data_IF_414448785712
#
_entry.id   IF_414448785712
#
_cell.length_a   1.000
_cell.length_b   1.000
_cell.length_c   1.000
_cell.angle_alpha   90.00
_cell.angle_beta   90.00
_cell.angle_gamma   90.00
#
_symmetry.space_group_name_H-M   'P 1'
#
loop_
_entity.id
_entity.type
_entity.pdbx_description
1 polymer ?
#
# COMPACT_ATOMS: atom_id res chain seq x y z
N UNK A 1 19.23 -36.39 13.51
CA UNK A 1 18.10 -35.01 13.51
C UNK A 1 18.34 -34.32 12.03
N UNK A 2 17.26 -33.52 11.80
CA UNK A 2 17.81 -33.06 10.50
C UNK A 2 18.01 -31.56 10.99
N UNK A 3 18.61 -30.84 9.94
CA UNK A 3 18.98 -29.09 10.72
C UNK A 3 17.51 -28.36 11.23
N UNK A 4 17.93 -27.55 11.97
CA UNK A 4 16.49 -26.75 12.06
C UNK A 4 17.21 -25.23 11.67
N UNK A 5 17.49 -24.67 10.68
CA UNK A 5 17.95 -23.37 10.48
C UNK A 5 16.80 -21.85 10.78
N UNK A 6 17.34 -21.28 11.70
CA UNK A 6 16.64 -19.67 12.43
C UNK A 6 17.76 -18.82 11.87
N UNK A 7 16.54 -17.98 11.13
CA UNK A 7 17.19 -16.65 10.42
C UNK A 7 16.47 -15.62 11.75
N UNK A 8 17.60 -14.77 12.20
CA UNK A 8 17.07 -13.88 13.45
C UNK A 8 17.52 -12.53 12.47
N UNK A 9 16.20 -12.01 12.19
CA UNK A 9 16.34 -10.39 11.41
C UNK A 9 16.09 -9.43 12.59
N UNK A 10 16.68 -8.43 12.57
CA UNK A 10 17.11 -7.22 13.08
C UNK A 10 16.19 -5.95 12.60
N UNK A 11 16.21 -5.59 11.43
CA UNK A 11 16.60 -4.77 10.30
C UNK A 11 15.39 -4.68 10.56
N UNK A 12 15.02 -2.93 10.76
CA UNK A 12 13.51 -2.61 10.64
C UNK A 12 13.32 -2.37 9.14
N UNK A 13 12.10 -2.92 8.65
CA UNK A 13 12.18 -2.48 6.96
C UNK A 13 12.23 -1.40 6.63
N UNK A 14 12.62 -1.01 5.54
CA UNK A 14 12.62 0.18 4.68
C UNK A 14 11.29 1.15 4.79
N UNK A 15 11.11 2.29 4.25
CA UNK A 15 10.40 2.69 4.90
C UNK A 15 9.41 2.63 3.22
N UNK A 16 7.95 1.87 3.24
CA UNK A 16 7.95 2.00 1.82
C UNK A 16 7.13 3.25 1.04
N UNK A 17 7.62 3.30 -0.43
CA UNK A 17 7.07 4.03 -1.20
C UNK A 17 5.43 4.22 -1.47
N UNK A 18 4.65 5.27 -1.76
CA UNK A 18 3.33 5.39 -2.27
C UNK A 18 3.52 5.37 -4.09
N UNK A 19 3.28 4.83 -4.88
CA UNK A 19 3.34 4.93 -6.43
C UNK A 19 2.19 6.41 -7.38
N UNK A 20 1.07 5.60 -6.43
CA UNK A 20 0.18 6.92 -7.06
C UNK A 20 -1.20 6.02 -6.57
N UNK A 21 -2.10 6.64 -6.75
CA UNK A 21 -3.33 6.60 -6.96
C UNK A 21 -4.32 6.68 -8.67
N UNK A 22 -5.58 5.47 -8.57
CA UNK A 22 -5.81 5.85 -9.83
C UNK A 22 -7.42 5.59 -9.74
N UNK A 23 -8.11 6.50 -10.78
CA UNK A 23 -9.65 7.04 -11.06
C UNK A 23 -10.05 6.01 -11.63
N UNK A 24 -10.82 5.28 -11.27
CA UNK A 24 -11.64 4.11 -11.93
C UNK A 24 -12.92 4.04 -12.31
N UNK A 25 -13.75 5.61 -11.90
CA UNK A 25 -15.32 5.84 -11.73
C UNK A 25 -15.29 6.44 -13.05
N UNK A 26 -16.74 7.16 -13.57
CA UNK A 26 -16.95 7.58 -14.45
C UNK A 26 -16.95 7.90 -15.74
N UNK A 27 -16.52 8.84 -16.29
CA UNK A 27 -16.18 9.20 -17.80
C UNK A 27 -14.71 9.95 -18.01
N UNK A 28 -14.10 9.57 -17.02
CA UNK A 28 -12.67 10.33 -16.94
C UNK A 28 -12.14 9.43 -15.67
N UNK A 29 -11.19 8.29 -16.36
CA UNK A 29 -10.67 7.28 -15.65
C UNK A 29 -9.22 7.34 -16.03
N UNK A 30 -8.19 7.31 -14.73
CA UNK A 30 -7.01 6.54 -15.13
C UNK A 30 -6.07 7.60 -13.84
N UNK A 31 -4.83 7.61 -14.35
CA UNK A 31 -3.72 8.17 -12.92
C UNK A 31 -4.18 9.06 -12.14
N UNK A 32 -4.45 9.76 -10.92
CA UNK A 32 -4.77 11.11 -10.46
C UNK A 32 -3.45 11.85 -10.11
N UNK A 33 -3.15 13.01 -10.85
CA UNK A 33 -2.20 13.72 -10.31
C UNK A 33 -2.58 14.64 -9.23
N UNK A 34 -1.51 15.68 -8.52
CA UNK A 34 -2.00 16.54 -8.03
C UNK A 34 -2.75 17.46 -8.18
N UNK A 35 -4.11 18.15 -7.82
CA UNK A 35 -4.60 18.63 -7.77
C UNK A 35 -5.54 18.51 -9.15
N UNK A 36 -5.91 17.78 -9.80
CA UNK A 36 -6.62 16.51 -10.44
C UNK A 36 -7.89 16.38 -9.20
N UNK A 37 -9.19 16.84 -10.29
CA UNK A 37 -10.57 16.62 -9.63
C UNK A 37 -10.83 15.12 -10.19
N UNK A 38 -11.54 14.09 -9.13
CA UNK A 38 -11.38 12.67 -9.39
C UNK A 38 -13.18 12.53 -8.58
N UNK A 39 -13.74 11.55 -9.35
CA UNK A 39 -14.91 11.11 -8.84
C UNK A 39 -14.97 9.17 -8.36
N UNK A 40 -13.90 9.07 -7.63
CA UNK A 40 -13.71 7.55 -7.20
C UNK A 40 -14.03 8.02 -5.66
N UNK A 41 -14.34 6.81 -5.53
CA UNK A 41 -15.06 6.63 -3.50
C UNK A 41 -14.17 5.88 -3.18
N UNK A 42 -13.66 4.81 -4.31
CA UNK A 42 -12.99 4.09 -3.51
C UNK A 42 -11.35 3.63 -4.14
N UNK A 43 -10.91 4.65 -3.90
CA UNK A 43 -9.14 4.84 -4.70
C UNK A 43 -8.63 3.45 -4.20
N UNK A 44 -7.92 2.73 -5.67
CA UNK A 44 -6.88 1.48 -5.46
C UNK A 44 -5.48 2.56 -5.10
N UNK A 45 -4.84 2.20 -3.64
CA UNK A 45 -4.05 3.03 -3.82
C UNK A 45 -2.54 1.63 -3.86
N UNK A 46 -1.38 2.04 -4.29
CA UNK A 46 -0.57 1.02 -5.05
C UNK A 46 1.15 1.87 -4.42
N UNK A 47 2.08 0.55 -4.39
CA UNK A 47 3.40 1.10 -3.80
C UNK A 47 4.38 0.46 -3.73
N UNK A 48 5.44 0.62 -3.29
CA UNK A 48 6.68 -0.06 -3.16
C UNK A 48 6.71 -0.65 -1.57
N UNK A 49 7.50 -2.27 -0.98
CA UNK A 49 8.03 -1.61 0.44
C UNK A 49 8.92 -3.16 0.39
N UNK A 50 9.20 -3.73 1.27
CA UNK A 50 9.71 -4.59 1.76
C UNK A 50 9.10 -5.65 1.64
N UNK A 51 9.14 -6.94 1.44
CA UNK A 51 8.52 -8.08 0.76
C UNK A 51 7.95 -8.28 2.72
N UNK A 52 6.67 -9.01 2.92
CA UNK A 52 6.62 -9.55 4.42
C UNK A 52 6.26 -8.66 5.07
N UNK A 53 6.49 -6.88 4.62
CA UNK A 53 5.75 -6.09 5.53
C UNK A 53 4.53 -5.83 5.50
N UNK A 54 3.76 -5.15 6.27
CA UNK A 54 2.43 -5.08 6.84
C UNK A 54 2.34 -3.45 5.92
N UNK A 55 1.63 -2.92 5.23
CA UNK A 55 1.44 -1.79 4.94
C UNK A 55 -0.06 -1.19 5.56
N UNK A 56 -0.02 -0.11 6.53
CA UNK A 56 -1.71 0.55 6.82
C UNK A 56 -1.66 2.00 6.13
N UNK A 57 -2.61 2.22 5.66
CA UNK A 57 -3.26 3.70 5.26
C UNK A 57 -4.33 3.81 6.35
N UNK A 58 -3.70 5.25 6.50
CA UNK A 58 -4.42 6.21 7.32
C UNK A 58 -5.17 7.43 6.89
N UNK A 59 -6.13 7.63 7.16
CA UNK A 59 -6.34 9.22 7.57
C UNK A 59 -5.45 10.07 8.39
N UNK A 60 -5.17 11.10 7.92
CA UNK A 60 -3.99 12.50 8.47
C UNK A 60 -4.47 13.01 9.28
N UNK A 61 -6.23 13.32 9.07
CA UNK A 61 -6.97 14.27 10.19
C UNK A 61 -7.36 13.55 11.11
N UNK A 62 -7.83 11.95 11.06
CA UNK A 62 -8.85 11.35 12.25
C UNK A 62 -8.09 10.30 12.96
N UNK A 63 -6.94 10.02 11.90
CA UNK A 63 -5.90 9.09 12.36
C UNK A 63 -6.86 7.33 12.06
N UNK A 64 -7.64 7.59 11.77
CA UNK A 64 -8.58 6.38 11.56
C UNK A 64 -7.79 5.43 10.05
N UNK A 65 -7.66 4.13 10.70
CA UNK A 65 -7.36 2.49 9.66
C UNK A 65 -8.37 3.17 8.37
N UNK A 66 -7.97 3.22 7.57
CA UNK A 66 -8.52 2.96 6.22
C UNK A 66 -8.47 1.12 5.92
N UNK A 67 -7.12 0.99 5.66
CA UNK A 67 -7.45 -0.52 5.01
C UNK A 67 -5.22 -0.73 5.53
N UNK A 68 -5.86 -1.71 5.31
CA UNK A 68 -4.17 -3.00 5.29
C UNK A 68 -3.80 -3.76 4.50
N UNK A 69 -2.47 -3.92 3.89
CA UNK A 69 -2.30 -4.72 3.12
C UNK A 69 -0.68 -5.42 3.77
N UNK A 70 -0.39 -6.39 2.89
CA UNK A 70 0.84 -7.52 3.30
C UNK A 70 1.58 -6.79 1.58
N UNK A 71 3.13 -6.65 2.07
CA UNK A 71 3.65 -6.28 0.60
C UNK A 71 4.09 -7.59 -0.16
N UNK A 72 3.72 -7.69 -1.34
CA UNK A 72 4.46 -9.10 -2.07
C UNK A 72 5.78 -9.84 -2.07
N UNK A 73 5.95 -10.17 -2.42
CA UNK A 73 7.72 -10.85 -2.63
C UNK A 73 8.47 -10.19 -3.80
N UNK A 74 7.64 -9.43 -4.55
CA UNK A 74 8.23 -8.74 -5.90
C UNK A 74 8.26 -7.52 -4.75
N UNK A 75 8.02 -6.94 -3.93
CA UNK A 75 8.15 -5.75 -3.12
C UNK A 75 7.17 -4.81 -3.83
N UNK A 76 6.19 -5.07 -4.23
CA UNK A 76 4.97 -4.59 -4.55
C UNK A 76 3.77 -4.89 -3.27
N UNK A 77 2.86 -3.17 -3.09
CA UNK A 77 1.35 -3.35 -2.35
C UNK A 77 0.49 -2.83 -3.58
N UNK A 78 -0.83 -3.10 -2.93
CA UNK A 78 -1.74 -2.84 -2.93
C UNK A 78 -2.83 -3.05 -2.21
N UNK A 79 -3.68 -1.41 -1.73
CA UNK A 79 -4.68 -1.72 -0.83
C UNK A 79 -6.29 -0.44 -1.64
N UNK A 80 -7.10 -0.94 -1.36
CA UNK A 80 -8.03 -0.38 -1.63
C UNK A 80 -9.44 -0.27 -0.13
N UNK A 81 -9.51 1.25 0.16
CA UNK A 81 -10.56 1.21 1.99
C UNK A 81 -11.50 0.39 1.69
N UNK A 82 -12.14 -0.14 2.81
CA UNK A 82 -13.64 -0.24 3.40
C UNK A 82 -14.39 0.41 2.56
#
# INVERSE_FOLDING_TARGET
SDVFEVVVDTVAPEKPTIGGVTDNTGDKTGPINSGDKTDEKQPEFSGEGEPGSEIIIKDNDTGEILGSTIVDEDGKWTVKPD
#
